data_IF_699961515574
#
_entry.id   IF_699961515574
#
_cell.length_a   1.000
_cell.length_b   1.000
_cell.length_c   1.000
_cell.angle_alpha   90.00
_cell.angle_beta   90.00
_cell.angle_gamma   90.00
#
_symmetry.space_group_name_H-M   'P 1'
#
loop_
_entity.id
_entity.type
_entity.pdbx_description
1 polymer ?
#
# COMPACT_ATOMS: atom_id res chain seq x y z
N UNK A 1 -2.58 -5.65 -1.80
CA UNK A 1 -2.19 -6.30 -0.67
C UNK A 1 -3.90 -7.26 -0.63
N UNK A 2 -4.96 -6.62 -0.65
CA UNK A 2 -6.36 -7.68 -0.75
C UNK A 2 -5.75 -9.28 -1.54
N UNK A 3 -5.43 -9.08 -3.26
CA UNK A 3 -4.69 -10.13 -3.38
C UNK A 3 -3.55 -10.88 -2.65
N UNK A 4 -2.80 -10.28 -1.52
CA UNK A 4 -1.88 -11.01 -1.16
C UNK A 4 -2.13 -11.86 0.08
N UNK A 5 -3.85 -11.40 0.41
CA UNK A 5 -4.77 -11.95 1.84
C UNK A 5 -5.38 -12.89 0.62
N UNK A 6 -5.86 -13.02 -0.17
CA UNK A 6 -7.00 -13.66 -0.88
C UNK A 6 -6.43 -14.37 -2.34
N UNK A 7 -5.47 -14.93 -2.28
CA UNK A 7 -4.72 -15.80 -3.49
C UNK A 7 -5.07 -17.17 -4.14
N UNK A 8 -5.39 -17.24 -5.08
CA UNK A 8 -6.13 -18.82 -6.23
C UNK A 8 -5.35 -19.52 -5.64
N UNK A 9 -5.61 -20.64 -5.18
CA UNK A 9 -4.57 -22.30 -5.03
C UNK A 9 -4.11 -22.21 -6.11
N UNK A 10 -2.68 -22.41 -6.40
CA UNK A 10 -2.21 -23.21 -7.69
C UNK A 10 -2.70 -24.66 -8.11
N UNK A 11 -3.18 -25.03 -7.38
CA UNK A 11 -3.69 -26.86 -7.26
C UNK A 11 -4.79 -26.53 -7.93
N UNK A 12 -5.19 -26.74 -9.17
CA UNK A 12 -6.63 -26.95 -9.67
C UNK A 12 -7.59 -27.67 -8.84
N UNK A 13 -7.53 -28.99 -8.05
CA UNK A 13 -8.10 -28.81 -7.50
C UNK A 13 -8.63 -29.00 -6.12
N UNK A 14 -7.95 -27.33 -5.21
CA UNK A 14 -8.48 -26.69 -4.64
C UNK A 14 -9.31 -25.66 -4.71
N UNK A 15 -9.34 -25.90 -6.65
CA UNK A 15 -10.03 -23.88 -6.96
C UNK A 15 -11.75 -23.77 -6.97
N UNK A 16 -12.15 -25.36 -6.51
CA UNK A 16 -13.48 -24.98 -6.65
C UNK A 16 -14.81 -26.08 -6.00
N UNK A 17 -15.56 -25.72 -5.26
CA UNK A 17 -15.92 -26.52 -4.63
C UNK A 17 -17.80 -27.93 -5.55
N UNK A 18 -17.29 -29.03 -5.13
CA UNK A 18 -17.92 -30.10 -6.40
C UNK A 18 -16.87 -31.03 -7.44
N UNK A 19 -15.79 -30.48 -6.92
CA UNK A 19 -14.68 -30.74 -8.02
C UNK A 19 -13.83 -31.41 -7.57
N UNK A 20 -12.35 -31.89 -7.46
CA UNK A 20 -11.26 -32.68 -7.43
C UNK A 20 -11.03 -32.42 -5.95
N UNK A 21 -10.84 -31.76 -4.88
CA UNK A 21 -10.37 -32.69 -3.43
C UNK A 21 -11.57 -31.70 -3.16
N UNK A 22 -12.63 -31.11 -3.34
CA UNK A 22 -14.05 -30.94 -2.83
C UNK A 22 -15.38 -31.23 -3.20
N UNK A 23 -14.83 -32.86 -3.99
CA UNK A 23 -15.64 -33.67 -4.08
C UNK A 23 -16.86 -34.40 -3.09
N UNK A 24 -16.08 -34.69 -1.83
CA UNK A 24 -16.67 -35.36 -0.99
C UNK A 24 -17.25 -34.43 -0.29
N UNK A 25 -16.73 -33.26 0.13
CA UNK A 25 -16.61 -32.07 1.21
C UNK A 25 -18.04 -31.02 0.38
N UNK A 26 -19.15 -30.88 1.61
CA UNK A 26 -19.85 -29.86 0.77
C UNK A 26 -19.63 -28.25 1.16
N UNK A 27 -18.37 -28.23 0.39
CA UNK A 27 -17.34 -27.08 0.71
C UNK A 27 -17.40 -25.87 1.87
N UNK A 28 -18.12 -26.61 3.22
CA UNK A 28 -18.30 -25.93 4.13
C UNK A 28 -17.25 -26.12 4.99
N UNK A 29 -16.11 -26.78 4.97
CA UNK A 29 -14.79 -26.71 5.87
C UNK A 29 -14.01 -26.93 4.76
N UNK A 30 -12.62 -26.60 4.52
CA UNK A 30 -11.50 -26.84 4.16
C UNK A 30 -10.85 -28.12 3.87
N UNK A 31 -10.95 -28.63 2.48
CA UNK A 31 -10.11 -30.18 2.52
C UNK A 31 -9.13 -30.69 3.03
N UNK A 32 -8.72 -30.98 3.57
CA UNK A 32 -7.19 -31.42 4.27
C UNK A 32 -6.36 -31.29 3.63
N UNK A 33 -6.24 -31.60 2.14
CA UNK A 33 -5.16 -31.51 1.11
C UNK A 33 -5.13 -29.77 0.39
N UNK A 34 -5.95 -29.52 0.70
CA UNK A 34 -6.29 -27.76 0.02
C UNK A 34 -5.53 -27.06 1.12
N UNK A 35 -4.81 -25.70 0.86
CA UNK A 35 -3.89 -25.01 1.68
C UNK A 35 -5.03 -24.31 2.48
N UNK A 36 -4.16 -23.43 3.50
CA UNK A 36 -5.40 -22.54 4.33
C UNK A 36 -6.25 -21.57 3.46
N UNK A 37 -7.20 -20.92 3.81
CA UNK A 37 -7.16 -19.90 3.96
C UNK A 37 -7.63 -18.82 5.12
N UNK A 38 -7.12 -18.20 5.72
CA UNK A 38 -5.83 -17.65 4.67
C UNK A 38 -4.55 -17.97 4.34
N UNK A 39 -3.71 -17.61 3.33
CA UNK A 39 -4.05 -16.16 2.45
C UNK A 39 -4.39 -16.98 1.45
N UNK A 40 -4.91 -18.04 1.07
CA UNK A 40 -5.72 -18.73 -0.10
C UNK A 40 -7.19 -18.03 -0.21
N UNK A 41 -7.85 -17.73 -1.23
CA UNK A 41 -8.92 -17.80 -2.00
C UNK A 41 -9.86 -19.16 -1.27
N UNK A 42 -11.22 -18.52 -0.72
CA UNK A 42 -12.21 -19.99 -0.46
C UNK A 42 -12.46 -20.60 -1.92
N UNK A 43 -12.07 -22.05 -2.35
CA UNK A 43 -12.96 -22.20 -3.42
C UNK A 43 -14.06 -21.72 -3.90
N UNK A 44 -14.13 -21.63 -5.20
CA UNK A 44 -15.15 -21.29 -6.19
C UNK A 44 -16.23 -22.24 -6.30
N UNK A 45 -18.07 -21.75 -5.90
CA UNK A 45 -19.15 -22.41 -5.99
C UNK A 45 -18.91 -22.85 -7.43
N UNK A 46 -19.65 -24.25 -7.15
CA UNK A 46 -20.33 -25.00 -8.41
C UNK A 46 -21.79 -24.21 -9.19
N UNK A 47 -21.40 -23.22 -9.94
CA UNK A 47 -23.29 -22.42 -10.57
C UNK A 47 -22.52 -22.26 -12.20
N UNK A 48 -23.17 -22.42 -12.54
CA UNK A 48 -23.14 -22.21 -14.13
C UNK A 48 -23.04 -20.72 -14.51
N UNK A 49 -22.14 -20.23 -15.69
CA UNK A 49 -21.67 -19.16 -16.18
C UNK A 49 -23.29 -17.96 -16.12
N UNK A 50 -24.16 -18.98 -16.81
CA UNK A 50 -25.48 -18.39 -17.77
C UNK A 50 -26.22 -18.23 -16.80
N UNK A 51 -25.99 -18.38 -15.36
CA UNK A 51 -27.14 -18.23 -14.48
C UNK A 51 -27.24 -16.80 -13.82
N UNK A 52 -28.36 -16.42 -13.67
CA UNK A 52 -29.08 -14.99 -13.92
C UNK A 52 -29.33 -15.38 -12.12
N UNK A 53 -28.56 -14.42 -11.62
CA UNK A 53 -28.95 -14.51 -9.79
C UNK A 53 -29.45 -13.07 -9.19
N UNK A 54 -30.85 -12.87 -9.38
CA UNK A 54 -31.32 -11.65 -8.47
C UNK A 54 -31.73 -11.80 -7.29
N UNK A 55 -31.53 -12.97 -6.85
CA UNK A 55 -31.97 -13.45 -5.46
C UNK A 55 -31.50 -14.31 -4.88
N UNK A 56 -30.84 -14.33 -3.38
CA UNK A 56 -30.25 -15.45 -3.10
C UNK A 56 -30.61 -16.98 -3.03
N UNK A 57 -31.97 -16.98 -3.34
CA UNK A 57 -32.68 -18.07 -3.97
C UNK A 57 -32.30 -18.75 -5.36
N UNK A 58 -32.02 -18.32 -6.36
CA UNK A 58 -31.73 -18.23 -7.48
C UNK A 58 -30.36 -19.34 -7.59
N UNK A 59 -29.65 -19.39 -7.15
CA UNK A 59 -28.59 -19.92 -6.76
C UNK A 59 -28.96 -21.48 -6.44
N UNK A 60 -30.25 -22.07 -6.08
CA UNK A 60 -30.65 -23.07 -5.56
C UNK A 60 -31.19 -23.49 -7.34
N UNK A 61 -31.84 -22.50 -8.04
CA UNK A 61 -32.22 -23.29 -9.85
C UNK A 61 -31.22 -23.44 -10.47
N UNK A 62 -29.68 -22.87 -10.63
CA UNK A 62 -28.88 -22.46 -11.23
C UNK A 62 -28.18 -24.10 -11.80
N UNK A 63 -28.32 -24.12 -12.82
CA UNK A 63 -27.41 -25.53 -13.33
C UNK A 63 -25.92 -25.79 -12.85
N UNK A 64 -25.97 -27.09 -12.13
CA UNK A 64 -24.63 -27.09 -11.59
C UNK A 64 -23.34 -27.94 -12.66
N UNK A 65 -23.76 -27.63 -13.66
CA UNK A 65 -22.47 -27.83 -14.71
C UNK A 65 -21.81 -26.95 -15.62
N UNK A 66 -20.91 -27.01 -16.13
CA UNK A 66 -20.33 -26.21 -17.19
C UNK A 66 -20.83 -25.84 -18.43
N UNK A 67 -20.70 -24.35 -18.77
CA UNK A 67 -19.08 -23.94 -18.27
C UNK A 67 -19.68 -23.09 -16.83
N UNK A 68 -18.58 -23.35 -15.99
CA UNK A 68 -18.63 -22.50 -14.38
C UNK A 68 -18.95 -20.80 -14.43
N UNK A 69 -18.69 -20.44 -13.17
CA UNK A 69 -18.81 -19.00 -13.11
C UNK A 69 -17.84 -19.17 -12.97
N UNK A 70 -16.59 -17.82 -12.80
CA UNK A 70 -14.99 -17.31 -12.75
C UNK A 70 -15.41 -16.98 -11.43
N UNK A 71 -13.95 -15.92 -10.72
CA UNK A 71 -14.23 -15.49 -9.82
C UNK A 71 -15.28 -13.32 -10.48
N UNK A 72 -14.66 -13.25 -11.69
CA UNK A 72 -15.20 -11.91 -12.13
C UNK A 72 -16.86 -12.28 -12.17
N UNK A 73 -17.67 -13.73 -12.17
CA UNK A 73 -18.74 -13.52 -12.11
C UNK A 73 -19.41 -13.07 -10.61
N UNK A 74 -18.85 -13.03 -9.90
CA UNK A 74 -19.05 -13.43 -8.21
C UNK A 74 -19.43 -12.13 -8.15
N UNK A 75 -20.54 -11.09 -8.21
CA UNK A 75 -20.40 -9.92 -7.43
C UNK A 75 -21.06 -9.71 -5.59
N UNK A 76 -20.05 -9.60 -4.94
CA UNK A 76 -20.28 -10.09 -3.36
C UNK A 76 -20.66 -8.41 -3.36
N UNK A 77 -20.71 -7.67 -3.26
CA UNK A 77 -21.24 -6.43 -3.02
C UNK A 77 -23.00 -6.63 -2.68
N UNK A 78 -23.29 -7.16 -4.00
CA UNK A 78 -25.03 -7.42 -4.20
C UNK A 78 -25.25 -8.47 -3.27
N UNK A 79 -26.42 -8.34 -2.70
CA UNK A 79 -27.33 -9.21 -1.38
C UNK A 79 -27.02 -10.69 -2.07
N UNK A 80 -27.96 -10.88 -3.41
CA UNK A 80 -28.21 -12.05 -3.80
C UNK A 80 -26.84 -12.88 -4.16
N UNK A 81 -25.87 -12.63 -3.87
CA UNK A 81 -24.21 -13.25 -3.69
C UNK A 81 -23.84 -13.38 -2.28
N UNK A 82 -23.71 -11.76 -1.78
CA UNK A 82 -23.56 -11.82 0.13
C UNK A 82 -23.95 -12.74 0.51
N UNK A 83 -25.59 -13.40 0.72
CA UNK A 83 -26.31 -13.71 1.16
C UNK A 83 -26.91 -14.93 0.54
N UNK A 84 -26.14 -15.27 -0.64
CA UNK A 84 -26.19 -16.84 -1.15
C UNK A 84 -26.23 -18.08 -0.83
N UNK A 85 -26.44 -19.48 -0.74
CA UNK A 85 -26.08 -20.64 0.12
C UNK A 85 -24.97 -21.05 -0.34
N UNK A 86 -24.35 -20.90 -1.89
CA UNK A 86 -23.21 -21.36 -2.29
C UNK A 86 -22.00 -20.26 -2.40
N UNK A 87 -22.44 -18.81 -2.58
CA UNK A 87 -21.56 -17.85 -2.36
C UNK A 87 -21.20 -17.32 -1.26
N UNK A 88 -22.12 -17.02 -0.07
CA UNK A 88 -21.83 -16.58 1.38
C UNK A 88 -20.61 -16.74 1.97
N UNK A 89 -19.71 -17.99 1.79
CA UNK A 89 -18.35 -18.26 2.45
C UNK A 89 -17.54 -17.80 1.76
N UNK A 90 -17.59 -17.65 0.67
CA UNK A 90 -16.39 -16.90 -0.94
C UNK A 90 -16.43 -15.60 -0.55
N UNK A 91 -17.93 -14.95 -0.66
CA UNK A 91 -18.00 -13.43 -0.25
C UNK A 91 -17.49 -12.94 1.54
N UNK A 92 -17.93 -14.17 1.97
CA UNK A 92 -17.25 -13.59 3.17
C UNK A 92 -15.86 -13.95 3.42
N UNK A 93 -14.87 -14.58 3.01
CA UNK A 93 -13.86 -14.57 3.28
C UNK A 93 -13.42 -13.49 2.05
N UNK A 94 -13.41 -13.33 1.06
CA UNK A 94 -13.26 -12.17 0.25
C UNK A 94 -13.14 -10.80 0.84
N UNK A 95 -14.36 -10.58 1.89
CA UNK A 95 -14.48 -9.17 2.61
C UNK A 95 -13.65 -9.34 3.29
N UNK A 96 -13.47 -10.57 4.20
CA UNK A 96 -12.37 -10.48 5.43
C UNK A 96 -10.85 -10.40 4.89
N UNK A 97 -10.69 -10.56 3.84
CA UNK A 97 -9.42 -10.77 3.34
C UNK A 97 -9.19 -8.83 3.06
N UNK A 98 -9.92 -8.46 2.37
CA UNK A 98 -9.87 -7.02 1.96
C UNK A 98 -10.34 -5.93 3.24
N UNK A 99 -10.93 -6.09 4.27
CA UNK A 99 -10.58 -5.68 5.20
C UNK A 99 -9.08 -5.71 5.81
N UNK A 100 -8.75 -6.85 6.11
CA UNK A 100 -7.14 -6.96 6.47
C UNK A 100 -6.30 -5.82 5.58
N UNK A 101 -6.30 -6.39 4.55
CA UNK A 101 -5.62 -5.63 3.36
C UNK A 101 -6.07 -3.86 3.94
N UNK A 102 -7.29 -3.21 3.88
CA UNK A 102 -7.20 -2.39 3.81
C UNK A 102 -6.77 -1.60 5.79
N UNK A 103 -7.28 -2.27 6.50
CA UNK A 103 -6.64 -2.61 7.88
C UNK A 103 -5.27 -1.96 8.01
N UNK A 104 -4.80 -2.95 6.91
CA UNK A 104 -3.07 -3.06 6.94
C UNK A 104 -2.58 -0.99 6.11
N UNK A 105 -3.24 -1.24 5.58
CA UNK A 105 -2.34 0.02 4.45
C UNK A 105 -2.96 1.45 5.43
N UNK A 106 -3.73 0.98 6.39
CA UNK A 106 -3.88 2.28 7.35
C UNK A 106 -3.29 2.56 8.31
N UNK A 107 -2.03 1.99 8.32
CA UNK A 107 -1.17 1.56 9.46
C UNK A 107 -0.08 3.51 8.80
N UNK A 108 0.58 3.16 8.38
CA UNK A 108 1.24 3.94 7.86
C UNK A 108 0.91 5.30 8.27
N UNK A 109 -0.72 6.18 7.50
CA UNK A 109 -1.14 7.56 7.20
C UNK A 109 -1.69 7.57 8.79
N UNK A 110 -1.78 6.54 9.60
CA UNK A 110 -2.06 7.26 11.30
C UNK A 110 -1.02 7.28 11.78
N UNK A 111 0.28 6.20 12.01
CA UNK A 111 1.49 6.63 12.40
C UNK A 111 1.61 8.42 11.69
N UNK A 112 1.80 8.77 10.60
CA UNK A 112 2.06 10.07 10.58
C UNK A 112 1.14 10.72 11.41
N UNK A 113 -0.15 10.75 11.27
CA UNK A 113 -1.27 11.42 12.08
C UNK A 113 -0.78 12.04 13.14
N UNK A 114 -0.27 10.77 14.31
CA UNK A 114 0.26 10.82 15.46
C UNK A 114 1.45 11.73 15.63
N UNK A 115 2.32 10.78 14.91
CA UNK A 115 3.95 11.75 15.10
C UNK A 115 4.05 12.70 14.67
N UNK A 116 3.45 13.46 13.48
CA UNK A 116 3.53 14.78 13.02
C UNK A 116 3.62 15.82 13.81
N UNK A 117 3.11 16.46 14.79
CA UNK A 117 3.42 17.47 15.64
C UNK A 117 4.54 16.63 16.43
N UNK A 118 5.16 15.70 16.84
CA UNK A 118 6.28 15.56 17.83
C UNK A 118 7.25 15.53 16.87
N UNK A 119 7.36 15.00 15.67
CA UNK A 119 8.41 14.60 14.57
C UNK A 119 8.49 16.58 14.21
N UNK A 120 7.62 17.23 14.08
CA UNK A 120 7.83 18.55 13.60
C UNK A 120 8.69 19.35 14.65
N UNK A 121 8.08 19.25 16.18
CA UNK A 121 8.82 20.19 16.91
C UNK A 121 10.15 19.07 17.25
N UNK A 122 10.52 17.81 16.94
CA UNK A 122 12.04 17.46 16.95
C UNK A 122 12.61 18.26 16.13
N UNK A 123 11.96 18.65 14.65
CA UNK A 123 13.32 18.74 13.62
C UNK A 123 12.97 19.83 14.27
N UNK A 124 12.36 21.26 14.28
CA UNK A 124 12.55 22.48 14.74
C UNK A 124 13.63 22.37 15.63
N UNK A 125 13.45 21.55 16.90
CA UNK A 125 14.26 22.37 17.77
C UNK A 125 15.72 21.47 17.47
N UNK A 126 16.23 20.53 16.75
CA UNK A 126 17.42 20.15 16.44
C UNK A 126 18.03 20.79 15.42
N UNK A 127 16.95 21.38 14.26
CA UNK A 127 17.96 21.49 13.00
C UNK A 127 18.28 20.05 12.58
N UNK A 128 19.56 20.49 11.55
CA UNK A 128 19.81 19.07 10.38
C UNK A 128 18.94 18.54 9.41
N UNK A 129 17.73 19.26 8.63
CA UNK A 129 16.93 18.86 8.20
C UNK A 129 17.45 18.36 6.59
N UNK A 130 18.37 18.12 5.84
CA UNK A 130 18.91 17.99 4.94
C UNK A 130 19.39 16.54 5.38
N UNK A 131 20.18 16.44 6.92
CA UNK A 131 20.78 15.34 7.45
C UNK A 131 19.00 13.86 7.27
N UNK A 132 18.26 14.75 8.24
CA UNK A 132 17.28 14.22 9.25
C UNK A 132 16.24 13.26 7.56
N UNK A 133 16.29 14.45 6.58
CA UNK A 133 15.38 13.84 5.50
C UNK A 133 15.98 12.75 4.61
N UNK A 134 17.55 12.58 4.42
CA UNK A 134 18.66 12.08 3.86
C UNK A 134 18.08 10.22 5.04
N UNK A 135 18.06 10.54 6.17
CA UNK A 135 17.90 9.09 7.01
C UNK A 135 16.63 8.74 6.66
N UNK A 136 15.82 9.71 6.76
CA UNK A 136 14.29 8.96 6.37
C UNK A 136 13.94 8.44 5.15
N UNK A 137 14.81 8.71 3.76
CA UNK A 137 14.85 8.10 2.57
C UNK A 137 15.72 6.47 2.18
N UNK A 138 17.13 6.87 3.52
CA UNK A 138 17.06 5.33 3.83
C UNK A 138 16.47 4.11 4.23
N UNK A 139 15.76 4.90 5.31
CA UNK A 139 14.42 4.32 5.93
C UNK A 139 13.58 3.64 4.90
N UNK A 140 12.91 4.13 3.87
CA UNK A 140 12.43 4.20 2.92
C UNK A 140 12.79 2.90 2.02
N UNK A 141 13.95 3.23 1.58
CA UNK A 141 14.79 2.13 0.50
C UNK A 141 14.66 0.70 1.61
N UNK A 142 14.39 1.00 2.29
CA UNK A 142 15.38 -0.34 3.91
C UNK A 142 13.88 -1.09 4.00
N UNK A 143 12.78 -0.38 3.87
CA UNK A 143 11.65 -0.68 4.36
C UNK A 143 11.22 -1.55 3.07
N UNK A 144 11.34 -0.98 1.80
CA UNK A 144 10.87 -1.88 0.46
C UNK A 144 11.15 -2.82 0.41
N UNK A 145 12.91 -2.95 0.55
CA UNK A 145 13.88 -3.96 0.47
C UNK A 145 13.02 -5.36 1.16
N UNK A 146 12.88 -4.70 2.88
CA UNK A 146 12.45 -5.60 3.45
C UNK A 146 10.82 -6.26 2.64
N UNK A 147 9.91 -5.74 2.35
CA UNK A 147 8.52 -5.79 1.07
C UNK A 147 9.12 -6.78 0.16
N UNK A 148 10.07 -6.52 -0.72
CA UNK A 148 10.33 -7.48 -2.06
C UNK A 148 10.89 -8.52 -1.47
N UNK A 149 11.83 -8.51 -0.54
CA UNK A 149 13.06 -9.69 -0.13
C UNK A 149 12.43 -10.91 1.01
N UNK A 150 11.75 -10.22 1.98
CA UNK A 150 11.76 -10.99 3.21
C UNK A 150 10.18 -11.33 3.78
N UNK A 151 9.74 -12.12 2.64
CA UNK A 151 8.05 -12.45 2.86
C UNK A 151 7.55 -12.85 4.43
N UNK A 152 8.51 -13.67 4.88
CA UNK A 152 8.52 -14.16 5.89
C UNK A 152 7.77 -12.87 7.35
N UNK A 153 8.90 -11.75 7.05
CA UNK A 153 8.36 -10.59 8.12
C UNK A 153 7.00 -9.57 7.83
N UNK A 154 6.10 -9.92 8.67
CA UNK A 154 5.02 -9.03 8.60
C UNK A 154 5.07 -7.45 7.90
N UNK A 155 4.04 -7.65 7.24
CA UNK A 155 3.86 -6.18 6.16
C UNK A 155 3.89 -4.88 7.24
N UNK A 156 3.43 -5.35 8.21
CA UNK A 156 3.20 -4.00 9.17
C UNK A 156 4.57 -3.68 9.66
N UNK A 157 5.69 -4.34 9.87
CA UNK A 157 6.82 -3.63 10.41
C UNK A 157 7.26 -2.84 9.16
N UNK A 158 7.25 -3.36 7.72
CA UNK A 158 8.31 -1.98 6.82
C UNK A 158 7.40 -1.02 6.49
N UNK A 159 5.19 -1.12 6.87
CA UNK A 159 4.82 0.18 6.81
C UNK A 159 5.46 0.98 8.06
N UNK A 160 5.48 0.24 9.51
CA UNK A 160 5.46 1.63 10.39
C UNK A 160 7.26 2.25 9.86
N UNK A 161 8.24 1.66 9.12
CA UNK A 161 9.16 2.64 9.12
C UNK A 161 9.22 3.42 7.70
N UNK A 162 8.02 2.68 6.53
CA UNK A 162 7.87 3.50 5.89
C UNK A 162 6.57 5.03 6.66
N UNK A 163 5.74 5.29 7.33
CA UNK A 163 5.10 6.15 8.20
C UNK A 163 5.77 6.94 8.92
N UNK A 164 7.00 6.19 9.81
CA UNK A 164 7.99 7.21 10.64
C UNK A 164 8.92 8.05 9.49
N UNK A 165 9.42 7.39 8.39
CA UNK A 165 10.34 7.86 7.60
C UNK A 165 9.78 9.21 6.98
N UNK A 166 8.54 8.56 6.61
CA UNK A 166 7.65 9.88 5.73
C UNK A 166 7.17 10.95 6.36
N UNK A 167 6.95 10.84 7.82
CA UNK A 167 6.45 11.88 8.75
C UNK A 167 8.41 12.68 8.81
N UNK A 168 9.56 12.25 9.08
CA UNK A 168 10.21 13.24 9.26
C UNK A 168 10.45 13.52 7.57
N UNK A 169 10.51 13.24 6.65
CA UNK A 169 10.68 13.40 5.67
C UNK A 169 9.84 14.59 5.07
N UNK A 170 8.52 14.92 5.51
CA UNK A 170 7.92 15.91 5.25
C UNK A 170 8.17 17.03 6.47
N UNK A 171 8.21 17.18 7.81
CA UNK A 171 8.73 17.94 8.67
C UNK A 171 9.50 18.34 8.23
N UNK A 172 11.00 17.94 7.42
CA UNK A 172 12.15 18.47 7.00
C UNK A 172 12.25 19.77 5.87
N UNK A 173 11.71 19.09 4.85
CA UNK A 173 11.81 19.35 3.45
C UNK A 173 10.37 20.48 3.62
N UNK A 174 9.45 20.17 3.54
CA UNK A 174 8.27 21.62 3.51
C UNK A 174 9.16 22.43 3.96
N UNK A 175 9.67 22.10 5.72
CA UNK A 175 10.01 23.78 6.31
C UNK A 175 10.88 24.26 5.72
N UNK A 176 12.22 23.52 4.22
CA UNK A 176 13.42 24.20 3.50
C UNK A 176 12.92 25.48 2.85
N UNK A 177 11.90 25.10 2.25
CA UNK A 177 11.58 26.07 1.34
C UNK A 177 11.38 27.43 1.39
N UNK A 178 10.91 28.08 2.11
CA UNK A 178 10.88 29.26 2.76
C UNK A 178 12.50 30.04 3.32
N UNK A 179 13.55 28.99 3.18
CA UNK A 179 14.77 29.70 3.79
C UNK A 179 15.78 29.69 2.47
N UNK A 180 15.26 28.91 1.32
CA UNK A 180 16.02 28.99 -0.08
C UNK A 180 15.37 29.80 -0.99
N UNK A 181 13.96 30.35 -1.10
CA UNK A 181 13.20 31.11 -1.93
C UNK A 181 13.01 32.41 -1.13
N UNK A 182 13.01 33.86 -2.38
CA UNK A 182 12.85 35.09 -1.80
C UNK A 182 11.31 35.25 -1.24
N UNK A 183 11.51 35.84 -0.50
CA UNK A 183 9.62 35.40 0.47
C UNK A 183 8.16 35.86 -0.59
N UNK A 184 8.88 37.04 -1.85
CA UNK A 184 7.82 36.66 -2.44
C UNK A 184 7.19 35.58 -3.48
N UNK A 185 8.12 35.04 -3.58
CA UNK A 185 8.00 33.74 -4.26
C UNK A 185 7.67 32.70 -3.49
N UNK A 186 7.33 32.30 -2.51
CA UNK A 186 7.05 31.50 -1.47
C UNK A 186 5.91 30.51 -2.02
N UNK A 187 4.94 30.87 -2.15
CA UNK A 187 3.50 30.45 -2.50
C UNK A 187 3.89 30.15 -4.18
N UNK A 188 4.34 30.65 -4.53
CA UNK A 188 4.76 30.01 -6.18
C UNK A 188 5.43 28.90 -6.40
N UNK A 189 6.87 28.73 -5.60
CA UNK A 189 7.39 27.91 -4.79
C UNK A 189 6.67 26.20 -4.16
N UNK A 190 5.67 26.61 -3.26
CA UNK A 190 4.73 25.87 -3.02
C UNK A 190 3.76 24.79 -3.66
N UNK A 191 3.08 25.73 -4.58
CA UNK A 191 2.75 25.70 -5.56
C UNK A 191 3.03 24.70 -6.63
N UNK A 192 4.50 25.01 -7.24
CA UNK A 192 5.09 24.21 -8.29
C UNK A 192 5.26 22.59 -7.24
N UNK A 193 5.94 22.84 -5.93
CA UNK A 193 5.89 21.58 -5.65
C UNK A 193 5.02 20.60 -5.66
N UNK A 194 4.04 21.10 -5.16
CA UNK A 194 2.32 20.34 -5.58
C UNK A 194 2.25 20.02 -6.14
N UNK A 195 2.43 20.88 -7.50
CA UNK A 195 1.91 20.45 -8.71
C UNK A 195 2.80 18.88 -8.48
N UNK A 196 4.04 18.52 -8.54
CA UNK A 196 5.21 17.68 -9.22
C UNK A 196 4.55 16.76 -8.32
N UNK A 197 4.56 16.46 -7.02
CA UNK A 197 3.66 15.87 -6.31
C UNK A 197 2.18 15.05 -6.56
N UNK A 198 1.78 16.01 -7.42
CA UNK A 198 -0.08 15.59 -7.87
C UNK A 198 0.43 14.83 -9.43
N UNK A 199 1.24 15.47 -9.89
CA UNK A 199 1.72 14.65 -11.13
C UNK A 199 2.18 13.09 -11.41
N UNK A 200 3.14 12.60 -10.08
CA UNK A 200 3.83 11.56 -9.15
C UNK A 200 2.53 10.98 -8.80
N UNK A 201 1.19 11.45 -8.29
CA UNK A 201 0.15 10.78 -7.62
C UNK A 201 -0.63 9.90 -9.13
N UNK A 202 -0.64 10.69 -10.15
CA UNK A 202 -1.39 10.34 -11.21
C UNK A 202 -0.33 9.76 -11.96
N UNK A 203 0.79 9.49 -12.17
CA UNK A 203 1.61 9.19 -13.48
C UNK A 203 2.57 7.37 -12.77
N UNK A 204 2.66 7.49 -11.56
CA UNK A 204 2.98 6.02 -10.62
C UNK A 204 2.14 4.89 -10.52
N UNK A 205 0.47 5.30 -10.12
CA UNK A 205 -0.29 3.82 -10.47
C UNK A 205 -0.74 3.80 -11.80
N UNK A 206 -0.26 4.27 -12.51
CA UNK A 206 -0.22 3.91 -14.19
C UNK A 206 0.99 2.93 -14.44
N UNK A 207 1.96 3.36 -14.08
CA UNK A 207 3.27 2.69 -14.34
C UNK A 207 2.75 1.71 -13.26
N UNK A 208 2.61 1.52 -12.39
CA UNK A 208 2.37 0.13 -11.55
C UNK A 208 1.83 -0.85 -11.79
N UNK A 209 0.52 -0.45 -12.35
CA UNK A 209 -0.51 -0.90 -13.55
C UNK A 209 0.19 -1.85 -14.54
N UNK A 210 0.76 -0.96 -15.28
CA UNK A 210 1.54 -1.17 -16.34
C UNK A 210 2.45 -2.54 -16.09
N UNK A 211 3.41 -2.46 -15.16
CA UNK A 211 4.25 -3.13 -14.76
C UNK A 211 3.46 -4.76 -14.02
N UNK A 212 2.50 -4.35 -13.50
CA UNK A 212 2.00 -5.84 -12.94
C UNK A 212 1.22 -6.02 -14.02
N UNK A 213 0.50 -5.84 -15.24
CA UNK A 213 -0.14 -6.38 -16.30
C UNK A 213 1.06 -6.90 -17.30
N UNK A 214 2.04 -6.70 -17.14
CA UNK A 214 3.18 -7.30 -17.67
C UNK A 214 3.75 -8.32 -17.49
N UNK A 215 4.09 -8.38 -15.71
CA UNK A 215 4.85 -9.46 -14.89
C UNK A 215 3.74 -10.87 -14.30
N UNK A 216 2.35 -10.44 -14.33
CA UNK A 216 1.61 -10.90 -13.73
C UNK A 216 1.12 -11.23 -11.94
N UNK A 217 2.41 -10.51 -11.71
CA UNK A 217 2.94 -10.83 -10.39
C UNK A 217 3.10 -9.14 -9.40
N UNK A 218 2.60 -9.28 -8.61
CA UNK A 218 2.73 -7.51 -7.75
C UNK A 218 4.45 -7.53 -7.00
N UNK A 219 4.71 -8.50 -5.69
CA UNK A 219 5.67 -8.89 -5.60
C UNK A 219 6.38 -9.79 -5.97
N UNK A 220 7.75 -9.53 -6.25
CA UNK A 220 8.54 -8.43 -6.26
C UNK A 220 8.80 -7.22 -7.29
N UNK A 221 8.09 -8.02 -8.58
CA UNK A 221 8.31 -6.65 -9.66
C UNK A 221 8.01 -5.10 -9.45
N UNK A 222 6.87 -5.30 -8.73
CA UNK A 222 6.32 -3.80 -9.13
C UNK A 222 7.25 -3.02 -7.55
N UNK A 223 7.54 -3.97 -6.76
CA UNK A 223 8.71 -3.60 -5.76
C UNK A 223 9.71 -3.31 -6.10
N UNK A 224 11.01 -3.94 -7.10
CA UNK A 224 11.65 -3.06 -7.80
C UNK A 224 11.54 -1.49 -8.36
N UNK A 225 10.23 -1.37 -8.76
CA UNK A 225 10.00 0.41 -9.07
C UNK A 225 10.39 1.16 -7.72
N UNK A 226 9.58 0.54 -6.63
CA UNK A 226 9.30 1.44 -5.91
C UNK A 226 11.26 1.52 -4.93
N UNK A 227 11.66 0.75 -5.22
CA UNK A 227 12.95 0.73 -4.42
C UNK A 227 13.89 1.34 -5.50
N UNK A 228 13.41 1.33 -6.65
CA UNK A 228 14.32 2.19 -7.80
C UNK A 228 14.12 3.48 -7.69
N UNK A 229 12.81 4.08 -7.64
CA UNK A 229 12.51 5.72 -7.16
C UNK A 229 13.08 5.92 -5.65
N UNK A 230 12.73 5.39 -4.48
CA UNK A 230 13.36 5.58 -2.69
C UNK A 230 14.90 5.27 -3.38
N UNK A 231 15.53 4.56 -4.06
CA UNK A 231 17.09 4.71 -4.53
C UNK A 231 17.85 6.08 -4.99
N UNK A 232 16.60 6.58 -5.69
CA UNK A 232 16.94 8.03 -6.91
C UNK A 232 16.64 8.68 -5.76
N UNK A 233 15.94 8.78 -4.80
CA UNK A 233 15.74 10.10 -4.17
C UNK A 233 16.45 10.25 -3.02
N UNK A 234 17.15 8.73 -2.76
CA UNK A 234 18.57 8.91 -2.04
C UNK A 234 19.52 9.71 -2.39
N UNK A 235 19.93 9.25 -3.78
CA UNK A 235 20.73 10.41 -4.47
C UNK A 235 20.62 11.48 -4.35
N UNK A 236 19.22 12.27 -4.96
CA UNK A 236 18.60 13.37 -4.37
C UNK A 236 19.37 14.04 -2.95
N UNK A 237 18.59 13.10 -2.15
CA UNK A 237 19.18 13.37 -0.24
C UNK A 237 20.80 14.06 -0.44
N UNK A 238 21.17 13.34 -0.66
CA UNK A 238 22.75 13.35 -0.42
C UNK A 238 23.63 14.46 -1.29
N UNK A 239 22.85 14.82 -2.64
CA UNK A 239 23.03 15.84 -3.45
C UNK A 239 23.32 17.03 -2.79
N UNK A 240 21.71 17.00 -2.03
CA UNK A 240 21.15 17.97 -1.67
C UNK A 240 21.89 18.47 0.42
N UNK A 241 22.30 17.51 0.86
CA UNK A 241 23.51 17.49 1.96
C UNK A 241 24.84 18.29 1.09
N UNK A 242 25.32 17.87 0.04
CA UNK A 242 26.84 18.02 -0.31
C UNK A 242 26.58 19.80 -0.74
N UNK A 243 25.59 20.18 -1.30
CA UNK A 243 24.93 21.83 -1.70
C UNK A 243 24.79 22.32 -0.52
N UNK A 244 24.39 22.00 0.72
CA UNK A 244 24.35 22.24 1.99
C UNK A 244 25.63 22.96 2.49
N UNK A 245 26.40 21.88 2.82
CA UNK A 245 27.67 21.87 3.06
C UNK A 245 28.53 23.35 2.04
N UNK A 246 28.06 23.03 1.19
CA UNK A 246 29.03 24.16 -0.15
C UNK A 246 27.94 25.52 0.40
N UNK A 247 27.33 25.59 0.68
CA UNK A 247 26.78 26.79 0.73
C UNK A 247 26.76 27.08 2.14
N UNK A 248 27.62 26.81 2.89
CA UNK A 248 27.83 26.96 4.56
C UNK A 248 26.56 26.67 5.46
N UNK A 249 26.73 25.57 5.38
CA UNK A 249 25.03 24.58 5.81
C UNK A 249 23.65 25.57 6.09
N UNK A 250 23.00 26.40 5.26
CA UNK A 250 22.44 26.95 5.60
C UNK A 250 20.84 26.03 6.21
N UNK A 251 20.36 24.80 5.61
CA UNK A 251 19.67 23.84 6.30
C UNK A 251 19.95 23.28 7.17
N UNK A 252 21.31 22.62 7.90
CA UNK A 252 21.44 22.36 8.43
C UNK A 252 21.30 23.27 9.71
N UNK A 253 22.18 24.43 10.10
CA UNK A 253 22.09 24.76 11.19
C UNK A 253 20.92 25.48 11.86
N UNK A 254 20.80 24.53 13.22
CA UNK A 254 19.83 25.33 14.18
C UNK A 254 19.58 26.63 14.50
N UNK A 255 18.00 26.82 14.00
CA UNK A 255 17.29 28.36 13.96
C UNK A 255 17.04 28.70 15.92
N UNK A 256 18.19 29.06 16.17
CA UNK A 256 17.71 29.63 17.56
C UNK A 256 16.69 30.93 17.26
N UNK A 257 15.33 30.53 17.70
CA UNK A 257 14.03 31.65 17.60
C UNK A 257 14.98 32.92 17.98
N UNK A 258 14.64 34.20 17.47
CA UNK A 258 15.21 35.68 18.21
C UNK A 258 13.81 35.93 19.19
N UNK A 259 14.89 35.64 20.54
CA UNK A 259 14.39 36.09 21.59
C UNK A 259 14.77 37.60 21.40
N UNK A 260 15.08 38.26 20.96
CA UNK A 260 16.08 39.75 20.96
C UNK A 260 16.08 40.41 19.09
N UNK A 261 14.43 40.20 19.37
CA UNK A 261 13.90 41.92 17.97
C UNK A 261 12.88 42.27 18.71
N UNK A 262 12.92 42.15 20.15
CA UNK A 262 11.71 43.13 20.46
C UNK A 262 12.76 44.27 21.24
N UNK A 263 13.81 45.35 20.62
CA UNK A 263 14.50 45.92 20.82
C UNK A 263 15.12 46.71 20.15
N UNK A 264 14.47 47.75 18.76
CA UNK A 264 14.78 48.81 18.91
C UNK A 264 13.82 49.62 18.06
#
# INVERSE_FOLDING_TARGET
MERDYFKTPTDVACQRCGSGAYTLYYCDTIAPQCPPVPPYSWPLPELAKNCTITTALDQYQCAKGPPYIDEEGINCDDIAWRTGIFTHKYCQHKSEAAETATSTMSVAPLIIAFLAPLCGSFVDTIGLRPFLALLAEIALVIAHNIIAYAPQISVVAPLIIIGVGACFFSSTMWTCVPYVVEPRFVGTAFGAMTSFSNMGLAVVPLLVASVFNASGRYIPDVEFVFIGFASLTVGFGLLLNIMDIANGHLLNRRVLAPLLEKEH
#
